data_IF_773409759261
#
_entry.id   IF_773409759261
#
_cell.length_a   1.000
_cell.length_b   1.000
_cell.length_c   1.000
_cell.angle_alpha   90.00
_cell.angle_beta   90.00
_cell.angle_gamma   90.00
#
_symmetry.space_group_name_H-M   'P 1'
#
loop_
_entity.id
_entity.type
_entity.pdbx_description
1 polymer ?
#
# COMPACT_ATOMS: atom_id res chain seq x y z
N UNK A 1 -10.49 -15.95 -4.13
CA UNK A 1 -11.06 -15.02 -3.56
C UNK A 1 -11.13 -14.73 -2.31
N UNK A 2 -10.30 -16.08 -1.13
CA UNK A 2 -10.03 -15.29 -0.20
C UNK A 2 -9.09 -14.35 0.20
N UNK A 3 -8.24 -14.31 -0.70
CA UNK A 3 -6.99 -13.14 -0.48
C UNK A 3 -7.65 -11.10 -0.76
N UNK A 4 -8.79 -11.78 -1.11
CA UNK A 4 -9.29 -9.75 -1.33
C UNK A 4 -10.02 -9.37 0.15
N UNK A 5 -10.80 -10.22 0.62
CA UNK A 5 -11.30 -10.59 1.96
C UNK A 5 -9.83 -10.33 3.22
N UNK A 6 -9.05 -10.66 2.62
CA UNK A 6 -7.85 -10.70 3.72
C UNK A 6 -7.26 -9.07 3.35
N UNK A 7 -7.17 -8.73 2.34
CA UNK A 7 -6.37 -7.73 2.12
C UNK A 7 -6.95 -6.23 2.44
N UNK A 8 -8.82 -6.56 1.89
CA UNK A 8 -9.90 -5.55 2.92
C UNK A 8 -9.36 -5.15 4.22
N UNK A 9 -9.40 -6.76 5.15
CA UNK A 9 -8.97 -6.52 6.76
C UNK A 9 -7.71 -5.65 6.71
N UNK A 10 -6.87 -5.78 5.93
CA UNK A 10 -5.57 -5.47 6.72
C UNK A 10 -5.66 -3.26 6.42
N UNK A 11 -6.30 -3.30 5.13
CA UNK A 11 -6.60 -1.54 4.66
C UNK A 11 -7.76 -1.19 5.64
N UNK A 12 -8.73 -1.61 6.49
CA UNK A 12 -9.34 -1.31 7.04
C UNK A 12 -9.71 -1.59 8.53
N UNK A 13 -8.41 -2.25 8.83
CA UNK A 13 -8.19 -2.23 10.68
C UNK A 13 -7.31 -0.68 11.14
N UNK A 14 -6.75 -0.33 10.10
CA UNK A 14 -5.84 0.33 11.15
C UNK A 14 -5.82 1.63 9.83
N UNK A 15 -5.75 2.63 10.47
CA UNK A 15 -5.31 4.06 9.07
C UNK A 15 -4.06 3.68 8.19
N UNK A 16 -4.19 3.92 7.23
CA UNK A 16 -2.98 3.76 6.27
C UNK A 16 -2.06 5.00 6.45
N UNK A 17 -0.96 5.03 6.65
CA UNK A 17 -0.14 6.19 6.71
C UNK A 17 0.28 6.73 5.47
N UNK A 18 0.56 8.20 5.16
CA UNK A 18 1.05 8.72 4.24
C UNK A 18 1.51 8.02 2.97
N UNK A 19 2.73 7.04 3.58
CA UNK A 19 3.72 6.79 2.50
C UNK A 19 3.47 5.19 2.09
N UNK A 20 2.39 5.14 2.85
CA UNK A 20 1.81 3.62 2.43
C UNK A 20 0.37 4.05 1.13
N UNK A 21 0.16 4.91 1.80
CA UNK A 21 -0.97 5.62 0.51
C UNK A 21 -0.31 6.18 -0.96
N UNK A 22 0.83 7.31 -0.50
CA UNK A 22 1.41 7.37 -1.39
C UNK A 22 2.06 6.22 -2.34
N UNK A 23 2.34 5.21 -1.74
CA UNK A 23 3.20 3.49 -2.38
C UNK A 23 2.37 3.08 -3.29
N UNK A 24 0.32 2.74 -2.37
CA UNK A 24 -0.06 2.36 -3.01
C UNK A 24 -0.70 3.43 -4.72
N UNK A 25 -1.22 4.57 -4.30
CA UNK A 25 -1.25 5.50 -5.35
C UNK A 25 -0.37 5.26 -6.80
N UNK A 26 1.08 5.46 -6.72
CA UNK A 26 2.19 5.56 -7.87
C UNK A 26 2.05 4.09 -8.22
N UNK A 27 2.23 2.86 -7.49
CA UNK A 27 1.46 1.57 -8.22
C UNK A 27 0.25 1.01 -8.74
N UNK A 28 -0.20 1.61 -8.51
CA UNK A 28 -2.14 1.63 -9.02
C UNK A 28 -2.01 2.68 -10.24
N UNK A 29 -1.33 3.70 -9.98
CA UNK A 29 -1.61 4.35 -11.61
C UNK A 29 -0.52 4.23 -12.72
N UNK A 30 0.15 3.02 -12.08
CA UNK A 30 1.45 2.27 -13.08
C UNK A 30 0.19 1.17 -13.87
N UNK A 31 -0.90 0.70 -13.64
CA UNK A 31 -1.47 -0.20 -14.26
C UNK A 31 -0.98 -1.53 -13.62
N UNK A 32 -1.31 -2.44 -14.55
CA UNK A 32 -0.49 -3.87 -15.03
C UNK A 32 0.61 -3.45 -14.69
N UNK A 33 1.50 -2.44 -14.93
CA UNK A 33 3.06 -2.32 -14.82
C UNK A 33 4.02 -2.12 -14.08
N UNK A 34 5.15 -3.09 -14.21
CA UNK A 34 5.87 -3.13 -13.26
C UNK A 34 6.77 -1.87 -12.93
N UNK A 35 7.15 -1.23 -11.82
CA UNK A 35 7.74 -0.04 -11.45
C UNK A 35 8.97 -0.38 -10.89
N UNK A 36 9.85 0.24 -11.11
CA UNK A 36 11.14 -0.47 -11.20
C UNK A 36 11.45 0.74 -9.03
N UNK A 37 12.13 -0.20 -8.64
CA UNK A 37 12.83 0.41 -6.99
C UNK A 37 13.56 2.14 -6.93
N UNK A 38 13.93 2.31 -8.01
CA UNK A 38 14.63 3.81 -7.94
C UNK A 38 13.37 4.03 -8.54
N UNK A 39 12.78 4.01 -9.79
CA UNK A 39 11.67 5.02 -10.16
C UNK A 39 10.46 5.20 -8.79
N UNK A 40 9.73 4.06 -8.34
CA UNK A 40 9.28 4.23 -7.00
C UNK A 40 9.69 5.15 -6.05
N UNK A 41 11.16 4.66 -5.56
CA UNK A 41 11.51 5.57 -4.44
C UNK A 41 11.83 6.95 -4.84
N UNK A 42 11.98 7.57 -6.41
CA UNK A 42 12.10 8.58 -7.10
C UNK A 42 10.22 9.31 -6.48
N UNK A 43 9.37 8.49 -7.14
CA UNK A 43 8.17 8.91 -7.00
C UNK A 43 7.07 9.17 -5.70
N UNK A 44 7.92 8.23 -4.24
CA UNK A 44 6.94 8.16 -3.47
C UNK A 44 8.07 9.31 -2.27
N UNK A 45 9.26 9.15 -2.53
CA UNK A 45 10.49 9.43 -1.15
C UNK A 45 11.80 10.58 -1.78
N UNK A 46 11.29 11.35 -3.00
CA UNK A 46 12.32 12.11 -3.79
C UNK A 46 13.95 11.30 -3.81
N UNK A 47 13.90 10.14 -3.83
CA UNK A 47 14.66 9.10 -4.33
C UNK A 47 15.38 8.65 -3.52
N UNK A 48 14.65 8.39 -2.17
CA UNK A 48 14.96 7.98 -1.40
C UNK A 48 14.78 6.35 -1.13
N UNK A 49 15.86 5.26 -1.61
CA UNK A 49 15.58 3.89 -1.73
C UNK A 49 15.52 3.46 0.16
N UNK A 50 16.19 3.66 0.91
CA UNK A 50 16.25 3.58 2.31
C UNK A 50 14.73 3.52 3.00
N UNK A 51 14.14 5.19 2.31
CA UNK A 51 12.82 5.45 3.10
C UNK A 51 11.59 4.61 2.27
N UNK A 52 12.26 4.47 0.93
CA UNK A 52 11.27 3.28 0.46
C UNK A 52 11.14 1.74 0.89
N UNK A 53 12.27 1.06 1.22
CA UNK A 53 12.29 0.14 2.26
C UNK A 53 11.99 0.14 3.70
N UNK A 54 11.81 1.56 4.36
CA UNK A 54 11.21 1.75 5.43
C UNK A 54 9.73 1.47 5.23
N UNK A 55 8.96 2.27 4.70
CA UNK A 55 7.65 2.10 4.00
C UNK A 55 6.82 0.61 3.76
N UNK A 56 7.78 -0.03 2.90
CA UNK A 56 7.27 -1.87 2.70
C UNK A 56 7.70 -2.45 4.08
N UNK A 57 8.80 -2.47 4.51
CA UNK A 57 9.05 -2.93 5.97
C UNK A 57 7.72 -2.28 6.92
N UNK A 58 7.35 -1.41 6.97
CA UNK A 58 6.18 -0.75 8.11
C UNK A 58 4.72 -1.77 7.15
N UNK A 59 4.71 -1.51 6.02
CA UNK A 59 3.62 -2.16 5.21
C UNK A 59 3.67 -3.96 5.49
N UNK A 60 4.75 -4.58 5.45
CA UNK A 60 5.09 -5.84 6.52
C UNK A 60 4.45 -6.12 7.69
N UNK A 61 4.96 -5.16 8.33
CA UNK A 61 4.42 -5.33 9.69
C UNK A 61 3.05 -4.93 10.25
N UNK A 62 2.45 -4.10 8.66
CA UNK A 62 1.14 -4.06 9.36
C UNK A 62 0.30 -5.13 8.66
N UNK A 63 0.14 -6.32 7.65
CA UNK A 63 0.03 -7.13 7.59
C UNK A 63 -0.20 -8.56 8.30
N UNK A 64 1.14 -8.44 8.93
CA UNK A 64 1.68 -9.61 9.78
C UNK A 64 1.11 -9.05 11.25
N UNK A 65 0.88 -7.85 11.48
CA UNK A 65 -0.43 -7.66 12.92
C UNK A 65 -1.42 -8.12 12.40
N UNK A 66 -1.97 -8.33 11.13
CA UNK A 66 -3.43 -8.20 11.54
C UNK A 66 -4.20 -9.50 11.81
N UNK A 67 -3.37 -10.33 11.21
CA UNK A 67 -3.79 -12.22 12.26
C UNK A 67 -2.71 -12.76 12.57
N UNK A 68 -3.27 -13.67 13.64
CA UNK A 68 -1.72 -14.60 13.84
C UNK A 68 -1.77 -15.42 12.99
N UNK A 69 -2.73 -15.68 12.12
CA UNK A 69 -2.13 -17.24 10.71
C UNK A 69 -1.57 -16.39 9.51
N UNK A 70 -1.36 -14.75 9.59
CA UNK A 70 -0.56 -14.04 8.33
C UNK A 70 1.22 -14.14 9.26
N UNK A 71 0.53 -13.51 10.37
CA UNK A 71 2.48 -13.51 11.02
C UNK A 71 3.20 -15.37 10.94
N UNK A 72 2.14 -15.74 11.13
CA UNK A 72 2.69 -18.10 10.69
C UNK A 72 3.24 -18.11 9.23
N UNK A 73 2.21 -17.59 8.30
CA UNK A 73 2.79 -17.54 6.47
C UNK A 73 3.32 -17.08 6.05
N UNK A 74 3.98 -15.75 7.33
CA UNK A 74 4.59 -14.90 6.68
C UNK A 74 4.89 -14.32 5.27
N UNK A 75 3.46 -13.78 5.42
CA UNK A 75 2.37 -13.03 3.81
C UNK A 75 3.82 -11.72 4.14
N UNK A 76 3.88 -11.06 4.88
CA UNK A 76 4.52 -9.85 5.01
C UNK A 76 4.11 -8.60 3.95
N UNK A 77 4.80 -7.83 3.31
CA UNK A 77 4.25 -7.36 2.47
C UNK A 77 3.39 -8.13 0.87
N UNK A 78 3.83 -8.73 0.58
CA UNK A 78 3.32 -9.74 -0.41
C UNK A 78 2.22 -10.17 -0.62
N UNK A 79 1.56 -10.16 -0.05
CA UNK A 79 -0.18 -10.41 0.17
C UNK A 79 -1.15 -9.11 -0.99
N UNK A 80 -0.15 -7.97 -0.71
CA UNK A 80 -0.48 -6.50 -1.41
C UNK A 80 0.37 -6.13 -2.59
N UNK A 81 1.46 -6.28 -2.12
CA UNK A 81 2.47 -5.79 -3.60
C UNK A 81 3.44 -7.00 -3.93
N UNK A 82 3.51 -7.54 -5.24
CA UNK A 82 3.86 -8.42 -5.90
C UNK A 82 5.60 -7.89 -6.17
N UNK A 83 6.60 -8.48 -6.42
CA UNK A 83 8.44 -8.14 -6.13
C UNK A 83 8.77 -9.11 -6.94
N UNK A 84 9.45 -8.33 -8.30
CA UNK A 84 10.37 -9.46 -9.01
C UNK A 84 11.43 -9.08 -9.08
N UNK A 85 12.59 -9.59 -9.07
CA UNK A 85 14.43 -9.78 -9.69
C UNK A 85 14.37 -9.51 -10.71
N UNK A 86 14.76 -8.41 -12.05
CA UNK A 86 14.80 -8.28 -13.46
C UNK A 86 16.36 -7.80 -13.43
N UNK A 87 17.16 -7.74 -14.04
CA UNK A 87 18.69 -7.36 -14.17
C UNK A 87 19.29 -6.78 -12.89
N UNK A 88 19.42 -7.53 -12.07
CA UNK A 88 19.80 -6.49 -10.68
C UNK A 88 18.74 -5.69 -9.44
N UNK A 89 17.99 -5.40 -10.53
CA UNK A 89 16.96 -3.96 -9.85
C UNK A 89 15.65 -4.96 -9.65
N UNK A 90 14.75 -4.30 -8.11
CA UNK A 90 13.58 -4.76 -7.99
C UNK A 90 12.35 -4.26 -8.64
N UNK A 91 11.41 -4.79 -8.91
CA UNK A 91 10.37 -4.03 -9.36
C UNK A 91 9.23 -4.36 -9.23
N UNK A 92 7.96 -3.94 -8.99
CA UNK A 92 6.60 -3.75 -7.84
C UNK A 92 5.53 -3.46 -8.69
N UNK A 93 4.86 -4.10 -7.92
CA UNK A 93 3.38 -3.95 -8.69
C UNK A 93 2.42 -4.07 -7.49
N UNK A 94 0.86 -3.47 -7.82
CA UNK A 94 0.11 -4.19 -6.51
C UNK A 94 -0.68 -5.38 -7.43
N UNK A 95 -1.36 -6.41 -6.50
CA UNK A 95 -1.39 -7.67 -6.87
C UNK A 95 -2.82 -7.13 -7.38
N UNK A 96 -3.66 -8.21 -8.16
CA UNK A 96 -4.73 -7.76 -8.36
C UNK A 96 -6.52 -7.59 -7.27
N UNK A 97 -5.81 -8.37 -6.17
CA UNK A 97 -6.55 -8.44 -4.93
C UNK A 97 -6.89 -7.19 -4.25
N UNK A 98 -5.33 -6.33 -4.24
CA UNK A 98 -5.16 -5.34 -3.42
C UNK A 98 -5.98 -3.96 -4.53
N UNK A 99 -5.82 -4.28 -6.26
CA UNK A 99 -6.46 -3.82 -7.26
C UNK A 99 -8.22 -3.43 -6.91
N UNK A 100 -8.70 -4.50 -6.58
CA UNK A 100 -9.95 -4.96 -6.46
C UNK A 100 -10.15 -4.34 -5.08
N UNK A 101 -9.72 -4.63 -4.06
CA UNK A 101 -10.34 -3.69 -2.96
C UNK A 101 -9.67 -2.39 -2.96
N UNK A 102 -8.85 -1.38 -3.33
CA UNK A 102 -8.94 -0.28 -3.87
C UNK A 102 -10.23 0.55 -4.52
N UNK A 103 -10.48 -0.13 -5.65
CA UNK A 103 -12.18 -0.07 -6.56
C UNK A 103 -13.39 -0.42 -6.21
N UNK A 104 -13.01 -1.02 -5.05
CA UNK A 104 -14.74 -1.69 -4.14
C UNK A 104 -14.56 -0.65 -2.88
N UNK A 105 -13.28 0.06 -2.37
CA UNK A 105 -13.49 1.22 -1.53
C UNK A 105 -13.20 2.42 -2.17
N UNK A 106 -14.43 3.07 -1.76
CA UNK A 106 -15.09 4.57 -2.23
C UNK A 106 -13.93 5.81 -1.40
N UNK A 107 -13.37 5.42 -0.44
CA UNK A 107 -12.66 6.23 0.42
C UNK A 107 -10.89 5.96 -0.05
N UNK A 108 -10.86 4.58 -0.36
CA UNK A 108 -9.50 4.65 -0.79
C UNK A 108 -9.03 4.92 -2.47
N UNK A 109 -10.35 4.61 -3.26
CA UNK A 109 -10.58 4.94 -4.18
C UNK A 109 -10.65 6.45 -4.12
N UNK A 110 -11.07 7.58 -4.14
CA UNK A 110 -11.08 8.74 -3.72
C UNK A 110 -9.81 8.93 -3.33
N UNK A 111 -8.86 8.51 -2.93
CA UNK A 111 -7.86 9.09 -2.02
C UNK A 111 -6.80 8.42 -3.56
N UNK A 112 -7.35 7.55 -4.04
CA UNK A 112 -5.73 7.48 -5.46
C UNK A 112 -6.10 8.07 -6.34
N UNK A 113 -7.56 9.12 -6.60
CA UNK A 113 -7.81 10.18 -7.81
C UNK A 113 -6.64 11.36 -7.39
N UNK A 114 -6.51 11.44 -5.67
CA UNK A 114 -5.74 12.75 -5.52
C UNK A 114 -4.08 12.55 -5.97
N UNK A 115 -3.70 14.09 -6.24
CA UNK A 115 -2.01 14.24 -6.51
C UNK A 115 -1.20 13.63 -5.52
N UNK A 116 0.07 13.14 -5.34
CA UNK A 116 0.95 12.62 -4.39
C UNK A 116 1.02 13.74 -3.63
N UNK A 117 1.05 15.19 -3.88
CA UNK A 117 1.38 16.07 -3.22
C UNK A 117 -0.53 16.72 -2.17
N UNK A 118 -1.22 16.14 -2.73
CA UNK A 118 -3.02 16.47 -2.28
C UNK A 118 -2.92 15.02 -1.36
N UNK A 119 -2.26 13.81 -1.21
CA UNK A 119 -2.03 12.92 -0.39
C UNK A 119 -1.48 13.37 0.87
N UNK A 120 -0.16 13.93 0.75
CA UNK A 120 1.15 14.69 1.78
C UNK A 120 0.20 15.87 2.46
N UNK A 121 -0.32 16.49 1.90
CA UNK A 121 -1.27 17.80 2.58
C UNK A 121 -2.06 17.31 3.60
N UNK A 122 -3.23 16.48 2.98
CA UNK A 122 -4.47 15.94 3.71
C UNK A 122 -4.27 15.51 4.32
N UNK A 123 -2.93 14.27 4.69
CA UNK A 123 -2.42 13.58 5.66
C UNK A 123 -1.15 14.02 6.73
N UNK A 124 -0.49 15.04 6.28
CA UNK A 124 0.35 16.18 7.09
C UNK A 124 -0.40 16.72 8.44
N UNK A 125 -1.69 16.83 8.59
CA UNK A 125 -2.56 17.70 9.37
C UNK A 125 -3.13 16.49 10.27
N UNK A 126 -3.25 15.57 9.54
CA UNK A 126 -4.23 14.37 10.86
C UNK A 126 -3.03 13.51 11.94
N UNK A 127 -3.58 14.29 12.90
CA UNK A 127 -2.61 12.64 13.93
C UNK A 127 -3.52 11.61 13.81
N UNK A 128 -4.30 11.67 13.46
CA UNK A 128 -5.35 11.01 13.69
C UNK A 128 -6.36 10.75 12.05
N UNK A 129 -6.11 9.42 11.36
CA UNK A 129 -7.59 8.53 11.63
C UNK A 129 -7.23 7.85 10.16
N UNK A 130 -9.01 7.00 9.94
CA UNK A 130 -9.45 6.37 9.55
C UNK A 130 -9.81 5.17 10.27
N UNK A 131 -10.49 5.62 11.46
CA UNK A 131 -11.69 4.33 11.18
C UNK A 131 -13.02 3.99 10.53
N UNK A 132 -13.02 3.47 9.83
CA UNK A 132 -14.34 3.12 9.17
C UNK A 132 -15.00 3.16 10.24
N UNK A 133 -16.21 4.34 10.33
CA UNK A 133 -17.02 3.88 11.43
C UNK A 133 -17.94 2.20 10.41
N UNK A 134 -18.22 1.47 11.23
CA UNK A 134 -18.60 0.28 11.35
C UNK A 134 -20.00 0.85 12.13
N UNK A 135 -20.59 1.49 10.97
CA UNK A 135 -22.10 1.83 11.73
C UNK A 135 -23.42 1.77 10.16
N UNK A 136 -24.43 0.85 10.08
CA UNK A 136 -24.54 -0.03 11.29
C UNK A 136 -25.59 -1.15 10.36
#
# INVERSE_FOLDING_TARGET
MADAQLVLLVVTRKPIPPGQLVLYKVLYDAGDGWVGQKELAQQTHSGSVAALNGVLRALANRVDQTSAEFKREKHGFALMIEKIAHEGEWYYRITPELRQVIDSTPHLKDTMALSIADIHAKHSKMKDWLIVDAGG
#
